data_IF_729955644770
#
_entry.id   IF_729955644770
#
_cell.length_a   1.000
_cell.length_b   1.000
_cell.length_c   1.000
_cell.angle_alpha   90.00
_cell.angle_beta   90.00
_cell.angle_gamma   90.00
#
_symmetry.space_group_name_H-M   'P 1'
#
loop_
_entity.id
_entity.type
_entity.pdbx_description
1 polymer ?
#
# COMPACT_ATOMS: atom_id res chain seq x y z
N UNK A 1 59.70 -48.04 54.27
CA UNK A 1 58.17 -48.40 53.46
C UNK A 1 56.99 -47.69 54.19
N UNK A 2 56.75 -46.47 54.09
CA UNK A 2 55.25 -45.62 54.11
C UNK A 2 54.21 -46.07 53.05
N UNK A 3 53.33 -46.39 52.73
CA UNK A 3 52.50 -46.36 51.26
C UNK A 3 51.97 -45.49 52.01
N UNK A 4 51.45 -43.76 50.97
CA UNK A 4 50.22 -43.54 51.90
C UNK A 4 48.99 -43.81 51.46
N UNK A 5 48.24 -43.86 52.45
CA UNK A 5 46.44 -44.36 52.23
C UNK A 5 46.08 -42.65 52.07
N UNK A 6 45.72 -42.58 51.06
CA UNK A 6 44.38 -41.19 50.85
C UNK A 6 44.44 -40.55 49.09
N UNK A 7 44.08 -41.30 48.37
CA UNK A 7 43.45 -40.53 46.81
C UNK A 7 42.74 -41.00 46.44
N UNK A 8 41.58 -41.90 47.18
CA UNK A 8 40.38 -42.52 47.08
C UNK A 8 39.48 -41.02 46.63
N UNK A 9 39.81 -40.17 47.58
CA UNK A 9 38.70 -38.92 47.31
C UNK A 9 38.84 -38.14 45.71
N UNK A 10 40.25 -37.85 45.67
CA UNK A 10 40.23 -37.01 44.23
C UNK A 10 39.95 -37.62 43.31
N UNK A 11 40.03 -39.11 42.77
CA UNK A 11 39.27 -39.38 41.39
C UNK A 11 38.36 -39.82 41.42
N UNK A 12 37.43 -39.74 42.50
CA UNK A 12 35.81 -39.39 42.49
C UNK A 12 35.38 -38.12 41.98
N UNK A 13 36.49 -36.86 42.70
CA UNK A 13 35.85 -35.51 42.07
C UNK A 13 36.51 -35.24 40.96
N UNK A 14 37.77 -35.81 40.08
CA UNK A 14 38.22 -35.59 39.15
C UNK A 14 37.18 -36.04 38.00
N UNK A 15 36.34 -37.46 37.85
CA UNK A 15 35.37 -38.17 37.72
C UNK A 15 34.17 -37.41 37.62
N UNK A 16 33.54 -36.48 38.53
CA UNK A 16 32.85 -35.90 38.70
C UNK A 16 32.73 -34.72 38.16
N UNK A 17 34.21 -34.11 37.95
CA UNK A 17 33.89 -32.51 37.05
C UNK A 17 34.18 -33.39 36.03
N UNK A 18 35.01 -34.24 35.12
CA UNK A 18 34.57 -34.53 34.05
C UNK A 18 33.33 -34.79 33.25
N UNK A 19 32.64 -35.91 34.29
CA UNK A 19 31.25 -35.71 33.50
C UNK A 19 30.70 -34.75 33.97
N UNK A 20 30.63 -33.42 34.64
CA UNK A 20 29.78 -32.57 34.39
C UNK A 20 30.42 -31.82 33.55
N UNK A 21 31.64 -31.66 33.31
CA UNK A 21 32.11 -30.72 31.75
C UNK A 21 31.37 -31.40 30.65
N UNK A 22 31.47 -32.91 30.78
CA UNK A 22 31.31 -32.98 29.16
C UNK A 22 29.45 -33.16 29.32
N UNK A 23 28.52 -33.19 30.30
CA UNK A 23 27.39 -32.72 30.36
C UNK A 23 26.84 -31.82 29.93
N UNK A 24 27.67 -30.09 30.29
CA UNK A 24 27.63 -29.16 29.70
C UNK A 24 27.83 -28.84 28.52
N UNK A 25 29.15 -29.34 28.18
CA UNK A 25 29.15 -29.43 26.67
C UNK A 25 27.83 -29.88 26.10
N UNK A 26 27.82 -31.31 26.23
CA UNK A 26 26.58 -32.04 25.77
C UNK A 26 25.64 -31.10 25.50
N UNK A 27 24.82 -30.66 26.54
CA UNK A 27 23.71 -29.72 26.79
C UNK A 27 23.53 -28.87 25.78
N UNK A 28 25.18 -27.93 25.46
CA UNK A 28 25.09 -26.61 25.13
C UNK A 28 25.10 -26.83 23.44
N UNK A 29 25.83 -28.43 22.87
CA UNK A 29 25.37 -28.92 21.74
C UNK A 29 24.36 -28.75 21.27
N UNK A 30 23.66 -30.07 22.33
CA UNK A 30 21.93 -29.72 21.40
C UNK A 30 20.91 -28.75 21.66
N UNK A 31 21.57 -28.00 22.49
CA UNK A 31 20.81 -27.02 22.78
C UNK A 31 20.63 -25.67 21.09
N UNK A 32 22.38 -25.82 20.50
CA UNK A 32 22.48 -25.08 19.19
C UNK A 32 22.43 -26.29 18.24
N UNK A 33 22.10 -27.45 17.91
CA UNK A 33 21.33 -28.39 17.43
C UNK A 33 19.80 -27.64 16.92
N UNK A 34 18.95 -27.92 18.11
CA UNK A 34 17.95 -27.42 17.78
C UNK A 34 17.66 -25.95 17.74
N UNK A 35 17.96 -25.02 18.52
CA UNK A 35 18.11 -23.27 17.69
C UNK A 35 18.08 -23.89 15.95
N UNK A 36 19.50 -24.50 15.55
CA UNK A 36 19.76 -24.27 14.25
C UNK A 36 18.65 -25.03 13.39
N UNK A 37 18.24 -26.30 14.27
CA UNK A 37 17.24 -27.05 13.08
C UNK A 37 15.73 -26.42 13.54
N UNK A 38 15.54 -25.19 14.39
CA UNK A 38 14.27 -24.21 14.42
C UNK A 38 14.42 -23.17 13.11
N UNK A 39 15.68 -22.65 13.05
CA UNK A 39 16.00 -21.44 12.43
C UNK A 39 15.89 -22.09 11.01
N UNK A 40 16.17 -22.89 10.60
CA UNK A 40 16.29 -23.96 8.87
C UNK A 40 14.48 -24.13 8.65
N UNK A 41 14.02 -24.90 9.69
CA UNK A 41 12.09 -24.86 9.68
C UNK A 41 11.74 -23.25 9.49
N UNK A 42 11.68 -22.65 10.02
CA UNK A 42 11.28 -21.29 9.78
C UNK A 42 11.96 -20.94 8.32
N UNK A 43 13.06 -20.70 8.18
CA UNK A 43 13.45 -20.24 6.68
C UNK A 43 12.93 -20.87 5.41
N UNK A 44 12.34 -22.57 5.52
CA UNK A 44 11.70 -23.19 4.60
C UNK A 44 10.16 -22.35 4.76
N UNK A 45 10.05 -22.72 5.74
CA UNK A 45 8.46 -22.45 5.89
C UNK A 45 7.96 -21.20 5.28
N UNK A 46 9.06 -19.78 5.62
CA UNK A 46 8.73 -18.42 4.76
C UNK A 46 9.09 -18.66 3.16
N UNK A 47 9.91 -19.53 3.02
CA UNK A 47 10.05 -19.48 1.22
C UNK A 47 8.74 -20.11 0.77
N UNK A 48 8.19 -21.04 1.50
CA UNK A 48 7.08 -22.11 1.07
C UNK A 48 6.24 -21.08 0.83
N UNK A 49 5.89 -20.15 2.13
CA UNK A 49 4.54 -19.29 2.21
C UNK A 49 4.61 -17.80 1.14
N UNK A 50 6.08 -17.80 0.61
CA UNK A 50 6.43 -16.86 -0.47
C UNK A 50 5.77 -17.37 -1.85
N UNK A 51 6.25 -19.09 -1.69
CA UNK A 51 6.00 -19.57 -3.02
C UNK A 51 4.20 -19.23 -3.21
N UNK A 52 3.77 -20.19 -2.10
CA UNK A 52 2.13 -19.74 -2.07
C UNK A 52 1.45 -18.54 -2.56
N UNK A 53 2.19 -17.13 -2.18
CA UNK A 53 1.88 -16.20 -2.45
C UNK A 53 2.39 -15.96 -3.95
N UNK A 54 3.50 -15.97 -4.53
CA UNK A 54 3.77 -16.18 -5.89
C UNK A 54 2.18 -16.71 -6.88
N UNK A 55 1.91 -17.98 -6.64
CA UNK A 55 0.19 -18.51 -6.40
C UNK A 55 -0.29 -17.54 -6.57
N UNK A 56 -1.01 -17.48 -5.53
CA UNK A 56 -1.99 -16.30 -5.37
C UNK A 56 -2.29 -15.30 -6.31
N UNK A 57 -1.34 -14.81 -6.37
CA UNK A 57 -0.95 -13.37 -7.90
C UNK A 57 -1.04 -14.02 -8.86
N UNK A 58 -0.67 -15.11 -9.37
CA UNK A 58 -0.91 -15.63 -10.70
C UNK A 58 -2.75 -15.57 -10.59
N UNK A 59 -3.03 -16.66 -9.88
CA UNK A 59 -4.47 -16.62 -9.85
C UNK A 59 -5.22 -15.44 -9.61
N UNK A 60 -5.08 -13.93 -9.00
CA UNK A 60 -5.48 -13.09 -8.70
C UNK A 60 -5.22 -12.54 -10.20
N UNK A 61 -4.22 -12.23 -11.01
CA UNK A 61 -4.44 -11.69 -12.08
C UNK A 61 -5.06 -12.71 -13.00
N UNK A 62 -5.41 -13.76 -12.95
CA UNK A 62 -6.15 -14.79 -13.79
C UNK A 62 -7.91 -14.37 -13.69
N UNK A 63 -7.84 -14.23 -12.80
CA UNK A 63 -9.33 -13.41 -11.89
C UNK A 63 -10.05 -12.37 -12.47
N UNK A 64 -8.85 -11.52 -12.76
CA UNK A 64 -9.07 -10.15 -12.87
C UNK A 64 -8.96 -9.99 -14.11
N UNK A 65 -8.58 -11.08 -15.23
CA UNK A 65 -8.52 -11.06 -16.74
C UNK A 65 -9.81 -11.77 -16.85
N UNK A 66 -10.89 -12.74 -16.28
CA UNK A 66 -11.92 -13.07 -16.42
C UNK A 66 -12.87 -11.82 -15.96
N UNK A 67 -12.51 -11.13 -14.86
CA UNK A 67 -13.97 -10.43 -14.73
C UNK A 67 -13.73 -9.21 -15.59
N UNK A 68 -12.29 -8.69 -16.53
CA UNK A 68 -12.36 -7.99 -17.30
C UNK A 68 -13.05 -7.94 -18.60
N UNK A 69 -12.61 -9.46 -19.19
CA UNK A 69 -12.96 -10.20 -20.34
C UNK A 69 -15.08 -10.24 -20.02
N UNK A 70 -15.80 -9.93 -19.00
CA UNK A 70 -17.13 -10.40 -19.00
C UNK A 70 -17.70 -8.78 -19.27
N UNK A 71 -17.12 -8.47 -18.94
CA UNK A 71 -17.02 -6.72 -18.99
C UNK A 71 -16.52 -5.47 -19.88
N UNK A 72 -15.65 -5.46 -20.95
CA UNK A 72 -14.66 -4.75 -20.97
C UNK A 72 -15.18 -2.94 -21.11
N UNK A 73 -16.25 -2.88 -21.04
CA UNK A 73 -16.91 -1.27 -20.44
C UNK A 73 -16.99 -1.07 -19.50
N UNK A 74 -16.98 -1.41 -18.51
CA UNK A 74 -17.31 -1.29 -17.05
C UNK A 74 -17.12 -2.23 -16.23
N UNK A 75 -16.49 -1.20 -14.96
CA UNK A 75 -15.90 -2.68 -13.86
C UNK A 75 -16.89 -2.38 -12.89
N UNK A 76 -17.30 -2.74 -12.08
CA UNK A 76 -18.39 -2.46 -11.12
C UNK A 76 -18.45 -3.49 -10.04
N UNK A 77 -19.10 -3.44 -9.17
CA UNK A 77 -18.85 -4.34 -7.43
C UNK A 77 -20.02 -5.32 -7.85
N UNK A 78 -20.44 -5.89 -8.81
CA UNK A 78 -21.00 -6.80 -9.02
C UNK A 78 -20.71 -7.63 -9.25
N UNK A 79 -21.04 -9.42 -8.55
CA UNK A 79 -20.19 -10.61 -8.99
C UNK A 79 -19.33 -10.32 -7.53
N UNK A 80 -19.19 -9.73 -6.57
CA UNK A 80 -18.75 -9.53 -4.99
C UNK A 80 -16.68 -9.97 -5.28
N UNK A 81 -16.29 -9.71 -5.90
CA UNK A 81 -15.02 -9.70 -6.32
C UNK A 81 -14.14 -9.15 -5.64
N UNK A 82 -15.18 -7.66 -5.28
CA UNK A 82 -13.60 -6.58 -4.41
C UNK A 82 -13.96 -6.96 -3.04
N UNK A 83 -13.14 -6.52 -2.39
CA UNK A 83 -12.81 -6.59 -0.83
C UNK A 83 -13.37 -8.49 0.07
N UNK A 84 -13.32 -9.05 -1.09
CA UNK A 84 -13.82 -10.60 -0.91
C UNK A 84 -12.44 -11.70 -0.92
N UNK A 85 -12.08 -11.92 0.62
CA UNK A 85 -11.14 -12.89 0.46
C UNK A 85 -11.38 -14.23 -0.21
N UNK A 86 -10.74 -14.52 -1.33
CA UNK A 86 -10.58 -16.19 -2.00
C UNK A 86 -9.47 -16.87 -1.38
N UNK A 87 -9.70 -18.06 -0.52
CA UNK A 87 -9.07 -18.74 -0.28
C UNK A 87 -8.22 -20.02 -1.10
N UNK A 88 -6.95 -20.11 -1.08
CA UNK A 88 -6.38 -21.07 -1.95
C UNK A 88 -5.84 -22.32 -1.09
N UNK A 89 -6.53 -23.04 -0.76
CA UNK A 89 -5.93 -24.61 -0.17
C UNK A 89 -4.74 -25.00 -0.37
N UNK A 90 -3.31 -24.72 0.37
CA UNK A 90 -1.88 -24.87 0.44
C UNK A 90 -1.74 -26.00 0.87
N UNK A 91 -0.88 -26.91 0.61
CA UNK A 91 -0.55 -27.79 2.03
C UNK A 91 0.52 -27.24 3.27
N UNK A 92 -0.43 -27.06 4.17
CA UNK A 92 0.30 -27.32 5.31
C UNK A 92 -0.61 -26.06 6.15
N UNK A 93 -1.18 -25.32 5.20
CA UNK A 93 -1.78 -23.96 5.79
C UNK A 93 -3.26 -23.54 4.34
N UNK A 94 -3.21 -22.24 4.45
CA UNK A 94 -3.97 -21.95 3.78
C UNK A 94 -3.27 -20.34 3.62
N UNK A 95 -3.52 -20.35 2.10
CA UNK A 95 -3.53 -18.71 1.58
C UNK A 95 -4.62 -17.86 1.07
N UNK A 96 -4.80 -16.78 1.45
CA UNK A 96 -6.41 -16.20 0.99
C UNK A 96 -5.54 -14.82 0.04
N UNK A 97 -6.56 -14.48 -0.79
CA UNK A 97 -6.07 -13.29 -1.64
C UNK A 97 -6.99 -12.61 -1.52
N UNK A 98 -7.02 -11.30 -0.98
CA UNK A 98 -8.57 -10.00 -1.56
C UNK A 98 -7.96 -8.91 -2.59
N UNK A 99 -8.62 -8.96 -3.42
CA UNK A 99 -8.49 -8.02 -4.15
C UNK A 99 -9.50 -6.39 -4.54
N UNK A 100 -9.14 -5.68 -4.39
CA UNK A 100 -9.94 -4.77 -4.18
C UNK A 100 -9.78 -3.57 -5.72
N UNK A 101 -10.58 -2.43 -5.96
CA UNK A 101 -10.03 -1.49 -7.25
C UNK A 101 -9.16 -0.78 -6.70
N UNK A 102 -7.57 -0.80 -7.23
CA UNK A 102 -6.93 0.02 -7.23
C UNK A 102 -6.39 1.50 -7.33
N UNK A 103 -7.70 1.68 -8.37
CA UNK A 103 -7.54 3.15 -9.10
C UNK A 103 -8.19 4.36 -7.75
N UNK A 104 -9.01 3.76 -7.00
CA UNK A 104 -9.73 4.61 -6.24
C UNK A 104 -9.11 5.23 -5.04
N UNK A 105 -8.28 5.48 -5.07
CA UNK A 105 -7.09 6.71 -4.29
C UNK A 105 -6.61 7.85 -4.87
N UNK A 106 -6.26 9.35 -4.20
CA UNK A 106 -5.33 10.07 -4.87
C UNK A 106 -3.97 9.65 -4.61
N UNK A 107 -3.76 9.49 -6.49
CA UNK A 107 -2.33 9.11 -6.56
C UNK A 107 -1.44 10.33 -6.61
N UNK A 108 -0.46 10.42 -5.58
CA UNK A 108 0.86 11.62 -5.07
C UNK A 108 1.38 11.57 -6.62
N UNK A 109 1.51 10.56 -7.12
CA UNK A 109 2.41 10.78 -8.78
C UNK A 109 1.64 11.64 -9.08
N UNK A 110 0.12 11.96 -9.52
CA UNK A 110 -0.52 12.87 -10.05
C UNK A 110 -0.69 13.84 -9.64
N UNK A 111 0.17 14.50 -8.66
CA UNK A 111 1.22 15.70 -8.39
C UNK A 111 1.76 16.16 -9.33
N UNK A 112 2.69 16.02 -10.04
CA UNK A 112 3.05 16.28 -11.17
C UNK A 112 2.77 15.64 -12.61
N UNK A 113 2.93 16.08 -13.85
CA UNK A 113 2.93 16.07 -15.54
C UNK A 113 4.37 15.93 -15.76
N UNK A 114 4.15 14.98 -17.04
CA UNK A 114 5.18 14.72 -18.25
C UNK A 114 5.31 16.06 -18.84
N UNK A 115 6.30 17.30 -18.73
CA UNK A 115 6.59 18.48 -18.92
C UNK A 115 7.71 18.55 -20.28
N UNK A 116 8.04 17.27 -20.62
CA UNK A 116 8.73 16.45 -21.60
C UNK A 116 9.88 15.19 -21.56
N UNK A 117 10.31 14.86 -22.10
CA UNK A 117 11.44 13.95 -22.24
C UNK A 117 12.16 13.86 -20.60
N UNK A 118 11.78 12.90 -19.79
CA UNK A 118 12.16 12.98 -18.51
C UNK A 118 12.12 14.00 -17.51
N UNK A 119 11.38 15.15 -17.98
CA UNK A 119 11.01 16.24 -17.07
C UNK A 119 9.53 16.01 -16.36
N UNK A 120 9.46 16.10 -15.07
CA UNK A 120 8.31 16.59 -14.25
C UNK A 120 8.13 17.77 -14.00
N UNK A 121 6.77 18.22 -13.65
CA UNK A 121 6.98 19.59 -13.84
C UNK A 121 5.40 19.49 -12.43
N UNK A 122 5.08 19.91 -11.84
CA UNK A 122 3.77 20.01 -10.75
C UNK A 122 3.12 20.29 -11.17
N UNK A 123 1.89 20.21 -10.41
CA UNK A 123 0.61 20.41 -11.19
C UNK A 123 -0.36 20.98 -10.26
N UNK A 124 -0.77 22.15 -10.42
CA UNK A 124 -1.35 23.43 -9.73
C UNK A 124 -2.65 22.70 -9.23
N UNK A 125 -3.62 22.35 -9.80
CA UNK A 125 -5.05 21.67 -9.72
C UNK A 125 -5.12 20.52 -9.12
N UNK A 126 -3.97 19.79 -8.76
CA UNK A 126 -3.81 18.35 -7.99
C UNK A 126 -3.17 19.16 -6.45
N UNK A 127 -2.48 19.26 -6.54
CA UNK A 127 -2.34 20.36 -5.41
C UNK A 127 -3.53 20.92 -4.64
N UNK A 128 -4.31 21.67 -5.33
CA UNK A 128 -5.80 22.11 -4.63
C UNK A 128 -6.38 21.15 -4.46
N UNK A 129 -6.60 19.57 -4.80
CA UNK A 129 -6.96 18.64 -4.88
C UNK A 129 -6.59 17.79 -3.45
N UNK A 130 -5.31 18.13 -3.50
CA UNK A 130 -5.02 16.96 -2.51
C UNK A 130 -4.93 18.01 -0.86
N UNK A 131 -4.82 19.09 -1.52
CA UNK A 131 -5.08 20.14 -0.33
C UNK A 131 -6.52 19.90 0.58
N UNK A 132 -7.34 19.55 -0.44
CA UNK A 132 -8.80 19.78 -0.42
C UNK A 132 -9.55 18.45 0.32
N UNK A 133 -8.83 17.11 -0.28
CA UNK A 133 -8.59 15.75 0.26
C UNK A 133 -8.05 16.17 2.15
N UNK A 134 -7.49 16.44 1.96
CA UNK A 134 -6.71 16.36 3.71
C UNK A 134 -7.84 17.40 4.39
N UNK A 135 -7.94 18.52 4.45
CA UNK A 135 -9.38 19.69 4.52
C UNK A 135 -10.73 18.79 5.04
N UNK A 136 -11.36 18.18 3.71
CA UNK A 136 -12.52 17.49 4.02
C UNK A 136 -12.33 15.92 5.42
N UNK A 137 -10.96 15.56 5.31
CA UNK A 137 -10.29 14.79 5.92
C UNK A 137 -10.38 15.43 7.54
N UNK A 138 -10.35 16.23 7.45
CA UNK A 138 -10.10 17.28 8.95
C UNK A 138 -8.69 16.92 9.05
N UNK A 139 -7.73 17.65 8.37
CA UNK A 139 -6.56 17.90 8.63
C UNK A 139 -6.61 20.05 8.46
N UNK A 140 -5.79 20.76 9.08
CA UNK A 140 -6.16 22.16 8.90
C UNK A 140 -6.01 22.40 7.93
N UNK A 141 -6.29 23.38 7.18
CA UNK A 141 -5.71 24.16 5.93
C UNK A 141 -4.45 24.08 6.05
N UNK A 142 -3.89 25.21 6.52
CA UNK A 142 -2.35 25.36 6.72
C UNK A 142 -1.10 24.14 6.45
N UNK A 143 -1.43 23.06 7.09
CA UNK A 143 -0.35 21.88 7.10
C UNK A 143 -0.84 20.77 6.01
N UNK A 144 -1.94 21.33 5.42
CA UNK A 144 -2.61 20.84 4.54
C UNK A 144 -1.53 21.43 2.77
N UNK A 145 -1.76 22.37 3.12
CA UNK A 145 -1.12 23.32 1.44
C UNK A 145 0.40 22.94 1.84
N UNK A 146 0.91 22.47 3.06
CA UNK A 146 2.32 22.48 3.19
C UNK A 146 2.66 21.55 2.47
N UNK A 147 2.01 20.31 2.95
CA UNK A 147 2.35 19.03 2.71
C UNK A 147 1.74 18.63 1.19
N UNK A 148 0.80 19.35 0.37
CA UNK A 148 0.20 19.26 -0.78
C UNK A 148 1.34 19.82 -1.63
N UNK A 149 1.97 20.80 -1.38
CA UNK A 149 2.99 22.01 -2.02
C UNK A 149 4.35 20.84 -2.23
N UNK A 150 4.69 20.81 -0.62
CA UNK A 150 6.30 19.97 -0.75
C UNK A 150 5.60 18.48 -1.35
N UNK A 151 4.74 18.07 -1.18
CA UNK A 151 4.65 16.63 -2.16
C UNK A 151 4.68 16.71 -3.67
N UNK A 152 4.42 18.12 -4.27
CA UNK A 152 4.46 18.20 -5.24
C UNK A 152 6.07 18.75 -5.76
N UNK A 153 7.19 19.27 -4.96
CA UNK A 153 8.49 19.55 -5.01
C UNK A 153 9.09 17.99 -4.78
N UNK A 154 8.55 17.48 -4.21
CA UNK A 154 9.07 15.63 -3.72
C UNK A 154 9.54 15.56 -5.29
N UNK A 155 8.52 15.75 -5.86
CA UNK A 155 8.43 14.62 -7.50
C UNK A 155 8.98 15.65 -8.22
N UNK A 156 8.35 16.79 -8.45
CA UNK A 156 9.31 17.59 -9.75
C UNK A 156 10.68 17.59 -10.06
N UNK A 157 10.81 17.88 -11.46
CA UNK A 157 12.54 17.52 -11.86
C UNK A 157 13.28 19.02 -10.92
N UNK A 158 12.61 20.09 -11.02
CA UNK A 158 13.52 21.09 -10.60
C UNK A 158 13.86 21.18 -8.94
N UNK A 159 14.66 22.32 -8.62
CA UNK A 159 14.63 22.80 -7.04
C UNK A 159 14.53 24.33 -6.57
N UNK A 160 13.52 24.52 -7.47
CA UNK A 160 12.95 25.90 -7.10
C UNK A 160 11.38 25.17 -5.86
N UNK A 161 11.36 25.96 -5.12
CA UNK A 161 10.42 25.45 -3.82
C UNK A 161 9.01 26.30 -4.27
N UNK A 162 7.98 25.72 -4.80
CA UNK A 162 6.81 26.42 -4.80
C UNK A 162 6.12 27.25 -3.68
N UNK A 163 5.27 27.87 -3.62
CA UNK A 163 4.96 28.64 -2.18
C UNK A 163 4.08 27.69 -1.27
N UNK A 164 5.05 27.10 -0.02
CA UNK A 164 4.58 26.80 1.08
C UNK A 164 5.30 24.77 0.78
N UNK A 165 5.96 25.13 -0.36
CA UNK A 165 6.72 23.86 -0.89
C UNK A 165 8.07 23.57 0.05
N UNK A 166 8.28 22.80 -0.65
CA UNK A 166 10.08 22.35 0.35
C UNK A 166 10.79 21.70 -0.63
N UNK A 167 12.15 22.20 -0.83
CA UNK A 167 13.36 21.39 -1.60
C UNK A 167 14.56 21.17 -0.90
N UNK A 168 15.91 20.51 -1.68
CA UNK A 168 16.60 20.57 -0.92
C UNK A 168 17.11 20.93 0.43
N UNK A 169 17.22 22.65 0.27
CA UNK A 169 17.86 23.09 1.28
C UNK A 169 16.72 23.21 2.58
N UNK A 170 15.17 22.80 2.28
CA UNK A 170 14.71 22.12 3.62
C UNK A 170 14.77 21.00 4.55
N UNK A 171 15.19 20.02 3.53
CA UNK A 171 15.64 18.67 4.14
C UNK A 171 17.09 18.54 4.35
N UNK A 172 17.75 19.15 3.99
CA UNK A 172 19.65 19.36 4.40
C UNK A 172 19.41 19.76 5.60
N UNK A 173 19.13 20.73 6.14
CA UNK A 173 18.41 21.38 7.24
C UNK A 173 18.13 20.45 8.33
N UNK A 174 17.70 19.13 8.16
CA UNK A 174 16.99 18.40 8.94
C UNK A 174 17.86 17.91 10.09
N UNK A 175 17.81 17.37 11.59
CA UNK A 175 18.93 16.05 12.06
C UNK A 175 19.29 15.10 11.28
N UNK A 176 18.40 14.28 10.43
CA UNK A 176 18.75 13.59 9.82
C UNK A 176 18.43 14.10 8.26
N UNK A 177 19.77 14.47 7.93
CA UNK A 177 19.60 15.20 6.37
C UNK A 177 19.76 14.17 5.19
N UNK A 178 19.03 14.87 4.01
CA UNK A 178 18.43 14.01 3.05
C UNK A 178 17.57 14.91 2.04
N UNK A 179 17.63 14.62 0.84
CA UNK A 179 17.25 15.24 -0.37
C UNK A 179 15.79 14.74 -1.21
N UNK A 180 15.25 15.93 -1.80
CA UNK A 180 14.00 15.11 -2.14
C UNK A 180 14.54 14.17 -3.47
N UNK A 181 13.60 13.41 -3.86
CA UNK A 181 13.61 12.68 -4.95
C UNK A 181 13.72 12.64 -6.03
N UNK A 182 13.12 14.16 -6.54
CA UNK A 182 13.12 14.85 -7.76
C UNK A 182 12.57 13.77 -8.79
N UNK A 183 11.93 12.53 -8.77
CA UNK A 183 11.30 11.63 -8.56
C UNK A 183 9.68 11.18 -8.81
N UNK A 184 9.03 10.17 -9.59
CA UNK A 184 8.04 9.57 -8.39
C UNK A 184 8.04 8.93 -7.57
N UNK A 185 7.15 9.09 -6.46
CA UNK A 185 7.27 8.40 -5.49
C UNK A 185 6.87 6.69 -6.02
N UNK A 186 7.75 5.64 -5.29
CA UNK A 186 7.62 4.61 -5.38
C UNK A 186 7.20 3.55 -4.52
N UNK A 187 6.68 4.09 -3.08
CA UNK A 187 5.95 3.84 -2.57
C UNK A 187 5.59 4.93 -1.54
N UNK A 188 4.15 4.75 -0.39
CA UNK A 188 3.60 5.86 -0.21
C UNK A 188 4.18 5.93 1.27
N UNK A 189 4.63 5.09 1.87
CA UNK A 189 5.74 5.44 2.90
C UNK A 189 6.70 6.66 2.93
N UNK A 190 6.91 6.85 1.37
CA UNK A 190 8.26 8.39 1.14
C UNK A 190 7.02 10.16 1.86
N UNK A 191 5.48 9.57 1.79
CA UNK A 191 5.05 10.26 2.16
C UNK A 191 5.56 10.80 3.62
N UNK A 192 5.84 10.27 4.29
CA UNK A 192 6.40 10.13 6.08
C UNK A 192 8.09 11.07 5.75
N UNK A 193 8.78 11.54 4.81
CA UNK A 193 9.83 11.83 4.97
C UNK A 193 9.47 13.78 4.51
N UNK A 194 7.96 13.88 3.87
CA UNK A 194 7.80 15.13 3.46
C UNK A 194 7.17 16.12 4.60
N UNK A 195 7.52 16.95 4.18
CA UNK A 195 7.49 18.12 5.00
C UNK A 195 5.69 18.38 5.99
N UNK A 196 6.11 18.99 7.13
CA UNK A 196 5.33 18.68 8.29
C UNK A 196 3.87 17.42 8.02
N UNK A 197 4.59 16.49 7.05
CA UNK A 197 3.32 14.61 7.47
C UNK A 197 4.22 13.95 9.36
N UNK A 198 3.25 14.56 9.94
CA UNK A 198 3.33 13.64 11.32
C UNK A 198 2.74 12.44 10.96
N UNK A 199 3.25 11.37 12.12
CA UNK A 199 2.65 9.51 11.93
C UNK A 199 0.76 9.89 12.18
N UNK A 200 0.54 11.10 12.76
CA UNK A 200 -1.14 11.22 13.07
C UNK A 200 -1.65 11.22 11.13
N UNK A 201 -1.25 12.08 10.63
CA UNK A 201 -1.70 12.37 9.99
C UNK A 201 -1.10 11.84 8.42
N UNK A 202 0.00 10.81 8.73
CA UNK A 202 0.62 9.40 7.53
C UNK A 202 -0.70 8.75 7.80
N UNK A 203 -1.41 8.53 9.29
CA UNK A 203 -2.23 7.40 9.81
C UNK A 203 -3.44 7.42 9.03
N UNK A 204 -3.46 9.08 9.14
CA UNK A 204 -5.03 9.24 8.85
C UNK A 204 -5.12 9.77 6.92
N UNK A 205 -4.24 9.91 6.57
CA UNK A 205 -4.06 9.74 5.14
C UNK A 205 -3.96 8.87 4.35
N UNK A 206 -3.19 7.46 4.65
CA UNK A 206 -2.64 6.29 4.37
C UNK A 206 -3.78 5.76 3.60
N UNK A 207 -5.16 5.23 3.94
CA UNK A 207 -6.25 4.88 3.17
C UNK A 207 -6.97 5.33 2.11
N UNK A 208 -6.24 6.77 2.05
CA UNK A 208 -6.95 7.93 0.90
C UNK A 208 -5.66 7.72 -0.03
N UNK A 209 -5.03 7.90 -0.08
CA UNK A 209 -3.63 8.27 -1.22
C UNK A 209 -2.53 6.86 -1.82
N UNK A 210 -2.52 7.11 -2.44
CA UNK A 210 -1.43 5.86 -3.75
C UNK A 210 -0.50 6.17 -4.27
N UNK A 211 0.68 5.25 -4.51
CA UNK A 211 1.63 5.96 -5.48
C UNK A 211 1.38 4.92 -6.62
N UNK A 212 0.85 5.31 -7.73
CA UNK A 212 0.81 4.43 -8.88
C UNK A 212 1.97 5.15 -9.85
N UNK A 213 2.86 4.17 -10.55
CA UNK A 213 4.16 4.71 -11.32
C UNK A 213 3.71 5.62 -12.37
N UNK A 214 3.01 6.08 -12.49
CA UNK A 214 2.50 7.33 -13.53
C UNK A 214 2.11 8.56 -12.94
N UNK A 215 3.04 9.86 -13.39
CA UNK A 215 2.91 11.17 -13.45
C UNK A 215 1.38 11.60 -13.76
N UNK A 216 0.43 11.08 -13.41
CA UNK A 216 -1.60 10.88 -13.76
C UNK A 216 -1.85 11.03 -12.48
N UNK A 217 -2.93 11.78 -12.47
CA UNK A 217 -4.20 11.70 -11.54
C UNK A 217 -5.01 10.37 -11.59
N UNK A 218 -5.60 10.30 -10.45
CA UNK A 218 -6.60 8.98 -10.53
C UNK A 218 -7.04 9.28 -11.30
N UNK A 219 -7.92 8.13 -11.78
CA UNK A 219 -9.34 7.85 -12.23
C UNK A 219 -10.29 7.35 -11.42
N UNK A 220 -10.98 7.83 -10.35
CA UNK A 220 -11.70 7.41 -9.69
C UNK A 220 -13.10 6.50 -10.48
N UNK A 221 -13.41 5.40 -10.07
CA UNK A 221 -14.15 4.16 -10.77
C UNK A 221 -15.21 4.41 -9.85
N UNK A 222 -16.51 5.10 -10.49
CA UNK A 222 -17.84 5.47 -9.54
C UNK A 222 -18.53 3.88 -9.17
N UNK A 223 -18.22 3.32 -9.91
CA UNK A 223 -19.34 2.16 -10.11
C UNK A 223 -18.66 1.16 -9.00
N UNK A 224 -17.40 1.35 -8.84
CA UNK A 224 -16.68 0.45 -7.29
C UNK A 224 -15.99 1.52 -5.99
N UNK A 225 -16.07 2.82 -6.10
CA UNK A 225 -16.10 3.65 -4.96
C UNK A 225 -16.77 3.65 -3.84
N UNK A 226 -16.15 2.97 -2.71
CA UNK A 226 -17.22 2.68 -1.57
C UNK A 226 -17.56 4.05 -0.94
N UNK A 227 -18.89 3.66 -0.23
CA UNK A 227 -19.56 5.31 0.53
C UNK A 227 -18.17 5.97 1.51
N UNK A 228 -17.70 4.81 2.21
CA UNK A 228 -16.72 5.15 3.25
C UNK A 228 -15.19 6.24 2.28
N UNK A 229 -15.43 6.00 0.85
CA UNK A 229 -14.49 6.69 -0.08
C UNK A 229 -14.92 8.07 -0.14
N UNK A 230 -16.29 8.31 0.13
CA UNK A 230 -17.01 9.11 -0.28
C UNK A 230 -16.08 10.85 -0.43
N UNK A 231 -14.69 10.76 0.22
CA UNK A 231 -14.24 12.36 -0.11
C UNK A 231 -13.17 12.23 -1.03
N UNK A 232 -13.23 11.19 -1.34
CA UNK A 232 -11.85 11.11 -2.67
C UNK A 232 -13.39 11.29 -4.50
N UNK A 233 -14.25 11.44 -4.20
CA UNK A 233 -15.30 12.27 -4.96
C UNK A 233 -15.54 13.50 -4.72
N UNK A 234 -15.67 13.88 -3.08
CA UNK A 234 -15.98 15.05 -3.15
C UNK A 234 -14.63 16.31 -3.23
N UNK A 235 -13.41 15.56 -3.05
CA UNK A 235 -12.17 16.50 -2.98
C UNK A 235 -11.69 16.92 -4.72
N UNK A 236 -12.58 16.53 -5.82
CA UNK A 236 -12.62 16.95 -7.40
C UNK A 236 -13.84 17.98 -7.53
N UNK A 237 -14.44 17.80 -6.63
CA UNK A 237 -15.44 19.22 -7.25
C UNK A 237 -14.85 20.67 -6.18
N UNK A 238 -14.84 21.88 -6.15
CA UNK A 238 -14.90 22.77 -5.14
C UNK A 238 -15.49 22.50 -3.87
N UNK A 239 -15.79 23.42 -3.05
CA UNK A 239 -16.14 23.47 -1.92
C UNK A 239 -18.09 23.46 -2.05
N UNK A 240 -18.80 22.89 -2.90
CA UNK A 240 -20.04 22.97 -3.41
C UNK A 240 -20.65 21.53 -2.82
N UNK A 241 -19.67 20.43 -3.00
CA UNK A 241 -19.93 18.66 -2.54
C UNK A 241 -19.60 19.24 -1.15
N UNK A 242 -20.37 18.31 -0.38
CA UNK A 242 -20.10 17.77 1.17
C UNK A 242 -19.64 16.25 1.31
N UNK A 243 -19.27 15.56 1.87
CA UNK A 243 -18.99 14.17 2.20
C UNK A 243 -20.10 13.73 2.15
N UNK A 244 -20.90 14.09 2.67
CA UNK A 244 -22.07 13.25 3.25
C UNK A 244 -22.97 13.40 1.82
N UNK A 245 -23.36 14.38 1.45
CA UNK A 245 -23.90 14.43 -0.45
C UNK A 245 -23.07 13.31 -1.09
N UNK A 246 -21.65 13.32 -1.37
CA UNK A 246 -20.69 12.38 -2.16
C UNK A 246 -21.42 10.95 -1.65
N UNK A 247 -21.36 10.45 -0.27
CA UNK A 247 -21.75 9.37 0.57
C UNK A 247 -23.31 9.24 0.00
N UNK A 248 -24.17 9.73 -0.03
CA UNK A 248 -25.70 9.49 -0.56
C UNK A 248 -26.14 8.95 -1.76
N UNK A 249 -24.94 9.76 -2.69
CA UNK A 249 -24.87 9.50 -4.24
C UNK A 249 -24.14 8.07 -4.09
N UNK A 250 -23.26 7.85 -3.43
CA UNK A 250 -22.70 6.01 -3.98
C UNK A 250 -23.55 5.63 -3.32
N UNK A 251 -24.07 5.53 -2.11
CA UNK A 251 -25.38 4.67 -1.46
C UNK A 251 -26.62 4.79 -2.42
N UNK A 252 -27.06 5.41 -3.31
CA UNK A 252 -28.03 5.33 -4.40
C UNK A 252 -27.44 4.57 -5.55
N UNK A 253 -25.77 4.16 -5.85
CA UNK A 253 -25.73 3.81 -7.03
C UNK A 253 -26.63 2.74 -7.57
N UNK A 254 -26.77 2.64 -9.10
CA UNK A 254 -27.14 0.91 -9.43
C UNK A 254 -26.63 -0.36 -9.43
N UNK A 255 -27.31 -1.28 -8.81
CA UNK A 255 -26.44 -2.79 -8.35
C UNK A 255 -25.67 -2.94 -9.49
N UNK A 256 -26.03 -2.73 -10.89
CA UNK A 256 -24.98 -2.89 -12.30
C UNK A 256 -23.89 -1.91 -12.37
N UNK A 257 -24.15 -0.58 -11.71
CA UNK A 257 -23.24 0.87 -11.90
C UNK A 257 -23.94 1.03 -12.95
N UNK A 258 -23.15 2.32 -13.33
CA UNK A 258 -23.21 3.32 -14.42
C UNK A 258 -23.18 2.99 -15.14
N UNK A 259 -23.44 3.53 -16.85
CA UNK A 259 -22.98 2.79 -18.01
C UNK A 259 -21.66 3.76 -18.86
N UNK A 260 -21.77 5.16 -17.69
CA UNK A 260 -20.95 6.05 -18.69
C UNK A 260 -21.05 7.15 -17.52
N UNK A 261 -19.75 7.51 -17.60
CA UNK A 261 -19.35 8.59 -16.76
C UNK A 261 -20.48 10.06 -16.98
N UNK A 262 -20.94 10.16 -18.02
CA UNK A 262 -21.85 11.04 -18.39
C UNK A 262 -23.56 10.85 -18.14
N UNK A 263 -23.15 9.34 -17.72
CA UNK A 263 -25.04 8.91 -17.18
C UNK A 263 -24.86 9.26 -15.34
N UNK A 264 -23.27 9.39 -14.93
CA UNK A 264 -23.18 9.53 -13.39
C UNK A 264 -23.26 11.27 -13.14
N UNK A 265 -22.46 12.01 -14.05
CA UNK A 265 -22.91 13.30 -13.96
C UNK A 265 -24.20 13.95 -14.36
N UNK A 266 -24.79 13.26 -14.80
CA UNK A 266 -26.49 13.49 -15.10
C UNK A 266 -27.39 13.57 -14.35
N UNK A 267 -27.10 12.73 -12.86
CA UNK A 267 -27.53 12.62 -11.88
C UNK A 267 -28.57 13.82 -11.15
N UNK A 268 -29.47 13.76 -11.03
CA UNK A 268 -30.45 15.01 -10.37
C UNK A 268 -29.61 15.53 -9.32
N UNK A 269 -29.32 14.29 -8.33
CA UNK A 269 -28.62 15.22 -6.64
C UNK A 269 -26.91 15.65 -7.48
N UNK A 270 -26.66 16.26 -8.81
CA UNK A 270 -25.29 16.85 -9.10
C UNK A 270 -25.59 18.11 -10.00
N UNK A 271 -27.40 18.87 -10.12
CA UNK A 271 -27.95 19.44 -10.40
C UNK A 271 -27.69 20.78 -9.75
N UNK A 272 -26.91 21.94 -10.05
CA UNK A 272 -26.64 22.97 -9.09
C UNK A 272 -25.44 23.11 -8.57
N UNK A 273 -24.76 21.64 -8.66
CA UNK A 273 -22.71 21.92 -8.60
C UNK A 273 -21.91 22.29 -9.86
N UNK A 274 -21.58 23.28 -9.04
CA UNK A 274 -20.56 23.56 -10.08
C UNK A 274 -19.62 22.62 -10.19
N UNK A 275 -19.66 22.32 -11.72
CA UNK A 275 -18.28 20.47 -11.85
C UNK A 275 -17.44 21.29 -13.14
N UNK A 276 -15.87 21.40 -12.97
CA UNK A 276 -15.04 21.66 -13.64
C UNK A 276 -14.80 20.71 -14.54
N UNK A 277 -14.47 21.02 -15.57
CA UNK A 277 -13.99 19.38 -16.47
C UNK A 277 -12.72 18.83 -16.29
N UNK A 278 -11.95 19.36 -15.67
CA UNK A 278 -10.51 18.69 -14.94
C UNK A 278 -11.72 17.55 -14.04
N UNK A 279 -12.17 17.81 -12.70
CA UNK A 279 -12.52 17.14 -12.10
C UNK A 279 -13.95 15.84 -12.46
N UNK A 280 -14.81 16.26 -13.50
CA UNK A 280 -15.17 15.33 -14.65
C UNK A 280 -14.35 14.23 -15.14
N UNK A 281 -13.10 14.84 -16.01
CA UNK A 281 -12.20 13.87 -16.45
C UNK A 281 -11.46 13.10 -15.46
N UNK A 282 -11.62 13.08 -14.29
CA UNK A 282 -10.87 12.29 -13.34
C UNK A 282 -11.87 11.26 -12.41
N UNK A 283 -13.15 11.51 -13.48
CA UNK A 283 -14.37 9.89 -12.88
C UNK A 283 -14.30 9.28 -13.97
N UNK A 284 -14.35 7.39 -13.90
CA UNK A 284 -14.78 6.71 -14.57
C UNK A 284 -15.66 5.72 -14.34
N UNK A 285 -15.68 4.83 -15.63
CA UNK A 285 -16.92 3.44 -14.75
C UNK A 285 -15.62 2.45 -15.14
N UNK A 286 -15.05 2.21 -15.52
CA UNK A 286 -13.46 1.43 -15.72
C UNK A 286 -12.31 1.74 -14.38
N UNK A 287 -11.80 0.39 -14.35
CA UNK A 287 -10.50 0.03 -13.56
C UNK A 287 -9.41 -0.28 -14.27
N UNK A 288 -8.27 0.25 -14.21
CA UNK A 288 -6.97 0.03 -14.38
C UNK A 288 -6.09 -0.93 -13.24
N UNK A 289 -6.07 -0.24 -12.24
CA UNK A 289 -5.36 -0.58 -11.13
C UNK A 289 -6.12 -1.51 -10.41
N UNK A 290 -5.60 -2.62 -10.07
CA UNK A 290 -6.14 -3.62 -8.89
C UNK A 290 -5.07 -3.57 -7.52
N UNK A 291 -5.42 -3.43 -6.47
CA UNK A 291 -4.59 -3.76 -5.54
C UNK A 291 -5.19 -4.83 -4.80
N UNK A 292 -3.46 -5.82 -4.84
CA UNK A 292 -4.16 -6.84 -3.95
C UNK A 292 -3.27 -7.28 -2.65
N UNK A 293 -3.80 -8.06 -1.97
CA UNK A 293 -3.45 -8.09 -0.27
C UNK A 293 -3.36 -10.11 -0.12
N UNK A 294 -2.29 -10.40 -0.41
CA UNK A 294 -1.98 -11.60 0.26
C UNK A 294 -2.00 -11.95 1.82
N UNK A 295 -2.69 -13.48 2.25
CA UNK A 295 -2.25 -13.68 3.65
C UNK A 295 -2.31 -14.66 3.51
N UNK A 296 -0.40 -15.28 3.62
CA UNK A 296 -0.39 -16.87 3.80
C UNK A 296 -0.20 -17.55 5.69
N UNK A 297 -1.15 -18.11 6.04
CA UNK A 297 -0.53 -19.15 7.05
C UNK A 297 -0.16 -20.69 7.30
N UNK A 298 1.21 -20.78 7.13
CA UNK A 298 1.67 -21.90 7.10
C UNK A 298 2.59 -22.50 8.35
N UNK A 299 1.99 -23.93 9.03
CA UNK A 299 2.87 -23.86 10.05
C UNK A 299 3.04 -23.19 11.56
N UNK A 300 1.77 -22.01 11.77
CA UNK A 300 1.98 -21.10 12.87
C UNK A 300 3.06 -19.92 12.43
N UNK A 301 3.72 -19.81 10.81
CA UNK A 301 3.84 -19.04 9.93
C UNK A 301 2.98 -18.06 9.55
N UNK A 302 2.98 -16.65 9.58
CA UNK A 302 2.16 -15.70 8.83
C UNK A 302 2.86 -15.04 7.83
N UNK A 303 2.58 -14.62 6.34
CA UNK A 303 3.12 -13.95 5.56
C UNK A 303 2.46 -12.90 5.48
N UNK A 304 2.50 -11.72 4.74
CA UNK A 304 1.54 -11.19 4.31
C UNK A 304 2.10 -10.10 3.09
N UNK A 305 1.26 -10.34 2.19
CA UNK A 305 2.14 -9.56 0.62
C UNK A 305 0.91 -8.42 0.37
N UNK A 306 1.49 -7.30 -0.31
CA UNK A 306 0.69 -6.07 -0.51
C UNK A 306 0.60 -6.11 -2.42
N UNK A 307 0.51 -5.80 -3.71
CA UNK A 307 0.69 -5.92 -4.74
C UNK A 307 -0.40 -5.09 -5.52
N UNK A 308 0.48 -4.68 -6.37
CA UNK A 308 -0.37 -3.25 -7.61
C UNK A 308 0.05 -4.32 -8.63
N UNK A 309 -1.45 -4.16 -9.37
CA UNK A 309 -1.82 -4.84 -10.74
C UNK A 309 -2.15 -3.74 -11.81
N UNK A 310 -1.82 -3.94 -12.93
CA UNK A 310 -1.80 -3.14 -14.16
C UNK A 310 -3.01 -4.01 -14.95
N UNK A 311 -4.08 -3.93 -15.40
CA UNK A 311 -4.61 -4.16 -16.20
C UNK A 311 -5.07 -3.03 -16.89
N UNK A 312 -4.11 -2.94 -17.33
CA UNK A 312 -4.03 -2.16 -19.34
C UNK A 312 -3.51 -2.61 -20.05
N UNK A 313 -2.89 -3.81 -19.76
CA UNK A 313 -2.53 -5.15 -20.52
C UNK A 313 -3.29 -6.30 -20.17
N UNK A 314 -3.50 -7.55 -21.13
CA UNK A 314 -4.10 -8.43 -21.44
C UNK A 314 -2.72 -9.61 -21.65
N UNK A 315 -2.72 -10.12 -20.77
CA UNK A 315 -3.00 -10.62 -19.48
C UNK A 315 -2.66 -9.47 -18.40
N UNK A 316 -3.34 -9.74 -16.93
CA UNK A 316 -3.09 -8.26 -16.28
C UNK A 316 -1.26 -8.90 -15.58
N UNK A 317 -1.06 -7.69 -14.85
CA UNK A 317 0.37 -7.54 -15.07
C UNK A 317 0.93 -7.15 -13.67
N UNK A 318 1.62 -7.99 -12.85
CA UNK A 318 2.12 -7.39 -11.26
C UNK A 318 3.44 -6.46 -11.86
N UNK A 319 3.18 -5.10 -10.90
CA UNK A 319 3.72 -3.94 -11.02
C UNK A 319 4.67 -3.51 -10.05
N UNK A 320 4.49 -4.05 -8.86
CA UNK A 320 4.71 -4.01 -7.49
C UNK A 320 4.74 -4.81 -6.53
N UNK A 321 5.64 -5.37 -5.65
CA UNK A 321 4.75 -6.02 -4.32
C UNK A 321 5.88 -5.75 -3.41
N UNK A 322 5.41 -5.75 -1.90
CA UNK A 322 5.83 -5.72 -0.42
C UNK A 322 5.12 -6.32 0.24
N UNK A 323 6.48 -7.46 1.23
CA UNK A 323 6.02 -8.22 2.42
C UNK A 323 5.93 -7.34 2.83
N UNK A 324 4.94 -7.76 4.25
CA UNK A 324 4.59 -7.63 5.54
C UNK A 324 3.63 -7.05 5.84
N UNK A 325 3.29 -5.71 6.76
CA UNK A 325 2.24 -4.79 6.85
C UNK A 325 2.37 -3.82 6.17
N UNK A 326 1.61 -3.15 5.32
CA UNK A 326 1.25 -1.93 4.73
C UNK A 326 1.64 -1.21 5.18
N UNK A 327 2.54 -0.46 4.80
CA UNK A 327 3.15 0.78 6.05
C UNK A 327 2.74 1.56 5.86
#
# INVERSE_FOLDING_TARGET
MITPARERGAALLTVLLLVAVIAVLAATALEKLRLSTRLASNMIAIEQARGYAMAAETLATTRIDSLLSRNPAQVTLAGGWSGRPFQLPVPGGVASATVVDGGNCFNLNGLAVNGGPGVLVARPAAIVQFTRLMTLLGIPGQPAAIIAASTADWIDSDSNPLPNGAEDERYGNRRVSYRTGNTLISDISELRAIAEVTPQIYAKLRPWVCAQPRAEPSKINVNTLLPEQAALFAMLLPDTLTIDQARALLLERPAQGYTSTDAFWKLPALRGIIVFPEGQAQTAVTTRWFALRIEVELGGSELTESALIDASVQPARLVSRAWGDPA
#
